data_IF_753516276251
#
_entry.id   IF_753516276251
#
_cell.length_a   1.000
_cell.length_b   1.000
_cell.length_c   1.000
_cell.angle_alpha   90.00
_cell.angle_beta   90.00
_cell.angle_gamma   90.00
#
_symmetry.space_group_name_H-M   'P 1'
#
loop_
_entity.id
_entity.type
_entity.pdbx_description
1 polymer ?
#
# COMPACT_ATOMS: atom_id res chain seq x y z
N UNK A 1 2.06 11.79 0.72
CA UNK A 1 0.91 11.55 1.03
C UNK A 1 0.29 12.66 0.28
N UNK A 2 0.40 13.84 -0.08
CA UNK A 2 -0.32 15.04 -1.30
C UNK A 2 -0.05 13.87 -2.32
N UNK A 3 0.61 13.45 -2.78
CA UNK A 3 1.38 13.21 -4.20
C UNK A 3 0.80 11.58 -4.50
N UNK A 4 0.27 11.12 -3.21
CA UNK A 4 -0.63 9.65 -3.37
C UNK A 4 -2.21 10.46 -4.43
N UNK A 5 -2.64 11.44 -3.40
CA UNK A 5 -3.56 11.75 -3.94
C UNK A 5 -3.82 12.64 -5.08
N UNK A 6 -2.74 13.52 -5.55
CA UNK A 6 -3.11 13.89 -6.87
C UNK A 6 -2.46 13.29 -8.38
N UNK A 7 -1.51 11.96 -7.67
CA UNK A 7 -1.75 10.79 -8.15
C UNK A 7 -2.95 9.95 -8.58
N UNK A 8 -3.47 10.09 -7.93
CA UNK A 8 -5.07 9.04 -7.73
C UNK A 8 -4.43 7.67 -7.45
N UNK A 9 -3.51 7.60 -6.43
CA UNK A 9 -3.15 5.76 -6.44
C UNK A 9 -4.61 5.75 -5.18
N UNK A 10 -4.87 6.50 -4.47
CA UNK A 10 -5.78 5.75 -3.46
C UNK A 10 -7.12 5.50 -3.91
N UNK A 11 -7.35 5.78 -5.32
CA UNK A 11 -8.36 5.79 -6.37
C UNK A 11 -7.84 4.36 -6.83
N UNK A 12 -6.91 4.47 -7.38
CA UNK A 12 -6.82 2.87 -7.84
C UNK A 12 -6.41 1.33 -6.97
N UNK A 13 -6.08 1.81 -5.96
CA UNK A 13 -6.36 1.06 -4.81
C UNK A 13 -7.85 0.17 -4.68
N UNK A 14 -8.58 1.84 -3.85
CA UNK A 14 -10.00 1.47 -3.34
C UNK A 14 -11.05 0.30 -5.27
N UNK A 15 -10.04 0.74 -6.38
CA UNK A 15 -10.60 0.40 -7.88
C UNK A 15 -10.22 -1.36 -7.71
N UNK A 16 -8.79 -1.71 -7.19
CA UNK A 16 -8.23 -2.96 -7.08
C UNK A 16 -9.21 -3.67 -5.88
N UNK A 17 -9.33 -3.05 -4.96
CA UNK A 17 -10.03 -3.52 -3.97
C UNK A 17 -11.66 -3.90 -3.98
N UNK A 18 -11.97 -3.10 -4.75
CA UNK A 18 -13.42 -3.43 -5.22
C UNK A 18 -13.75 -4.90 -6.12
N UNK A 19 -12.74 -4.62 -7.12
CA UNK A 19 -12.57 -5.75 -8.06
C UNK A 19 -12.30 -7.15 -7.46
N UNK A 20 -10.96 -6.75 -6.78
CA UNK A 20 -10.78 -8.18 -5.89
C UNK A 20 -11.96 -8.79 -4.80
N UNK A 21 -12.91 -7.75 -4.44
CA UNK A 21 -14.01 -8.15 -3.25
C UNK A 21 -15.28 -8.88 -4.49
N UNK A 22 -15.21 -8.22 -5.77
CA UNK A 22 -16.01 -8.93 -6.71
C UNK A 22 -15.78 -10.35 -7.17
N UNK A 23 -14.36 -10.48 -7.72
CA UNK A 23 -13.63 -11.42 -8.14
C UNK A 23 -14.20 -12.53 -7.11
N UNK A 24 -13.62 -11.92 -6.02
CA UNK A 24 -13.84 -13.53 -4.48
C UNK A 24 -15.32 -13.47 -4.33
N UNK A 25 -16.21 -12.83 -4.51
CA UNK A 25 -17.69 -12.99 -4.27
C UNK A 25 -18.27 -13.94 -5.13
N UNK A 26 -17.63 -13.49 -6.82
CA UNK A 26 -17.81 -14.41 -7.49
C UNK A 26 -17.19 -15.96 -7.68
N UNK A 27 -15.72 -15.83 -7.38
CA UNK A 27 -15.12 -17.37 -7.05
C UNK A 27 -16.21 -18.10 -5.91
N UNK A 28 -16.19 -17.26 -5.23
CA UNK A 28 -16.70 -17.91 -3.78
C UNK A 28 -18.76 -18.84 -4.12
N UNK A 29 -18.93 -18.05 -5.04
CA UNK A 29 -20.22 -18.71 -5.92
C UNK A 29 -20.10 -19.96 -6.66
N UNK A 30 -19.19 -19.77 -7.01
CA UNK A 30 -19.03 -21.01 -7.67
C UNK A 30 -18.32 -22.55 -7.29
N UNK A 31 -17.88 -21.70 -6.37
CA UNK A 31 -17.68 -22.54 -5.83
C UNK A 31 -18.32 -23.70 -4.82
N UNK A 32 -19.18 -22.95 -4.12
CA UNK A 32 -20.57 -23.45 -3.76
C UNK A 32 -21.57 -23.66 -4.89
N UNK A 33 -21.65 -23.62 -5.65
CA UNK A 33 -22.32 -24.07 -6.66
C UNK A 33 -21.93 -25.70 -6.68
N UNK A 34 -20.27 -25.62 -6.87
CA UNK A 34 -19.91 -27.08 -7.30
C UNK A 34 -20.53 -27.96 -6.48
N UNK A 35 -20.04 -27.49 -4.82
CA UNK A 35 -20.60 -27.96 -3.45
C UNK A 35 -22.66 -28.35 -3.80
N UNK A 36 -23.42 -27.61 -4.06
CA UNK A 36 -24.92 -27.61 -3.93
C UNK A 36 -25.17 -28.98 -4.94
N UNK A 37 -23.78 -28.99 -6.23
CA UNK A 37 -24.56 -29.99 -6.87
C UNK A 37 -23.84 -31.29 -6.76
N UNK A 38 -23.58 -31.25 -5.62
CA UNK A 38 -22.97 -33.18 -5.32
C UNK A 38 -24.35 -33.73 -4.58
N UNK A 39 -24.72 -34.70 -4.76
CA UNK A 39 -25.58 -35.61 -5.05
C UNK A 39 -25.06 -36.56 -3.41
N UNK A 40 -25.91 -36.09 -2.20
CA UNK A 40 -25.40 -36.41 -0.85
C UNK A 40 -26.48 -38.07 -0.68
N UNK A 41 -25.95 -38.95 -0.68
CA UNK A 41 -26.30 -40.24 -0.25
C UNK A 41 -26.24 -40.79 1.22
N UNK A 42 -25.16 -40.14 1.51
CA UNK A 42 -24.98 -40.60 3.30
C UNK A 42 -24.99 -39.41 4.65
N UNK A 43 -25.55 -39.69 5.29
CA UNK A 43 -25.06 -38.57 6.66
C UNK A 43 -23.58 -38.57 6.94
N UNK A 44 -22.43 -39.09 6.24
CA UNK A 44 -21.14 -38.96 6.45
C UNK A 44 -20.87 -37.89 5.17
N UNK A 45 -21.35 -37.80 4.31
CA UNK A 45 -21.20 -37.02 2.92
C UNK A 45 -21.95 -35.76 3.37
N UNK A 46 -22.73 -35.51 4.05
CA UNK A 46 -23.27 -34.41 4.76
C UNK A 46 -22.62 -33.52 6.08
N UNK A 47 -21.75 -34.21 6.50
CA UNK A 47 -20.64 -33.81 7.98
C UNK A 47 -19.30 -33.25 6.71
N UNK A 48 -19.05 -34.10 6.00
CA UNK A 48 -18.16 -33.94 4.81
C UNK A 48 -18.34 -32.57 4.49
N UNK A 49 -19.58 -32.06 3.34
CA UNK A 49 -19.70 -30.85 2.83
C UNK A 49 -20.10 -29.63 3.78
N UNK A 50 -20.43 -30.04 5.24
CA UNK A 50 -20.72 -28.59 5.50
C UNK A 50 -19.02 -28.90 6.67
N UNK A 51 -18.68 -29.19 6.34
CA UNK A 51 -16.99 -29.25 7.09
C UNK A 51 -16.12 -28.19 5.89
N UNK A 52 -16.55 -28.64 4.18
CA UNK A 52 -15.93 -28.14 3.20
C UNK A 52 -16.37 -26.47 3.43
N UNK A 53 -17.42 -26.36 3.62
CA UNK A 53 -18.00 -24.67 3.52
C UNK A 53 -17.99 -24.06 4.67
N UNK A 54 -17.67 -24.86 5.49
CA UNK A 54 -17.05 -24.33 7.22
C UNK A 54 -15.24 -23.98 6.68
N UNK A 55 -14.99 -24.69 6.40
CA UNK A 55 -13.25 -24.25 6.00
C UNK A 55 -13.19 -22.94 4.67
N UNK A 56 -14.26 -23.12 3.64
CA UNK A 56 -13.84 -22.26 2.69
C UNK A 56 -14.60 -21.04 3.45
N UNK A 57 -15.62 -20.96 4.19
CA UNK A 57 -16.28 -19.28 4.79
C UNK A 57 -14.92 -19.02 5.79
N UNK A 58 -14.66 -19.43 6.52
CA UNK A 58 -13.12 -19.34 7.32
C UNK A 58 -11.93 -18.23 6.43
N UNK A 59 -11.67 -19.44 5.30
CA UNK A 59 -10.79 -19.32 4.42
C UNK A 59 -11.00 -17.67 3.42
N UNK A 60 -12.81 -17.63 3.81
CA UNK A 60 -12.45 -16.09 2.43
C UNK A 60 -12.99 -15.25 3.59
N UNK A 61 -13.02 -15.26 5.39
CA UNK A 61 -12.56 -14.44 6.16
C UNK A 61 -11.21 -13.80 6.37
N UNK A 62 -10.17 -14.44 6.55
CA UNK A 62 -9.09 -14.43 6.30
C UNK A 62 -8.07 -13.61 5.39
N UNK A 63 -9.54 -14.05 3.83
CA UNK A 63 -8.78 -13.73 2.63
C UNK A 63 -9.28 -12.03 2.78
N UNK A 64 -10.47 -11.83 3.21
CA UNK A 64 -10.77 -10.80 2.81
C UNK A 64 -9.78 -9.45 4.20
N UNK A 65 -9.69 -10.05 5.25
CA UNK A 65 -8.84 -9.33 5.98
C UNK A 65 -7.57 -8.90 5.45
N UNK A 66 -6.74 -10.00 5.06
CA UNK A 66 -5.88 -9.74 4.87
C UNK A 66 -5.31 -9.77 2.97
N UNK A 67 -5.69 -10.19 2.43
CA UNK A 67 -5.99 -10.41 1.17
C UNK A 67 -6.55 -8.97 0.28
N UNK A 68 -7.27 -8.30 0.91
CA UNK A 68 -7.30 -6.98 0.08
C UNK A 68 -7.18 -5.80 0.69
N UNK A 69 -6.56 -5.78 1.67
CA UNK A 69 -5.42 -4.27 2.58
C UNK A 69 -4.39 -4.70 2.13
N UNK A 70 -4.02 -4.86 1.13
CA UNK A 70 -2.41 -4.33 0.30
C UNK A 70 -2.30 -3.10 -0.14
N UNK A 71 -1.15 -2.97 0.47
CA UNK A 71 -0.18 -1.61 0.26
C UNK A 71 -0.12 -1.06 -1.11
N UNK A 72 -0.09 0.08 -1.27
CA UNK A 72 0.36 0.71 -2.84
C UNK A 72 1.48 -0.07 -3.58
N UNK A 73 1.22 -0.18 -4.35
CA UNK A 73 2.37 -0.99 -5.50
C UNK A 73 3.99 -0.03 -5.71
N UNK A 74 5.00 -1.26 -5.57
CA UNK A 74 6.24 -0.28 -5.57
C UNK A 74 6.60 0.84 -6.62
N UNK A 75 5.89 0.73 -7.33
CA UNK A 75 5.42 2.18 -8.46
C UNK A 75 4.51 3.03 -8.13
N UNK A 76 3.89 3.18 -7.71
CA UNK A 76 3.14 3.98 -6.84
C UNK A 76 3.66 4.99 -6.08
N UNK A 77 4.48 3.72 -4.71
CA UNK A 77 5.24 4.66 -4.28
C UNK A 77 6.27 5.31 -4.78
N UNK A 78 7.25 4.71 -5.81
CA UNK A 78 8.40 5.76 -6.65
C UNK A 78 7.54 6.92 -7.09
N UNK A 79 6.58 6.60 -7.55
CA UNK A 79 6.06 7.82 -8.26
C UNK A 79 5.29 9.01 -7.57
N UNK A 80 5.05 8.60 -6.07
CA UNK A 80 4.80 9.45 -5.33
C UNK A 80 6.11 9.89 -4.69
N UNK A 81 7.05 9.38 -4.39
CA UNK A 81 8.42 9.81 -3.74
C UNK A 81 8.91 10.76 -4.77
N UNK A 82 8.89 10.96 -5.70
CA UNK A 82 9.58 11.48 -6.91
C UNK A 82 8.59 13.32 -7.37
N UNK A 83 7.36 13.15 -7.39
CA UNK A 83 6.56 13.94 -7.01
C UNK A 83 6.33 14.83 -5.38
N UNK A 84 6.07 14.06 -4.81
CA UNK A 84 6.25 14.49 -3.08
C UNK A 84 7.67 15.25 -3.22
N UNK A 85 9.22 15.02 -3.77
CA UNK A 85 10.73 15.66 -3.70
C UNK A 85 10.18 16.92 -4.47
N UNK A 86 9.12 17.05 -5.26
CA UNK A 86 9.23 18.02 -6.04
C UNK A 86 8.08 19.13 -6.00
N UNK A 87 6.95 18.29 -4.81
CA UNK A 87 6.06 19.87 -4.00
C UNK A 87 6.70 20.07 -3.01
N UNK A 88 7.76 19.06 -2.02
CA UNK A 88 8.80 19.98 -1.58
C UNK A 88 9.69 20.85 -1.89
N UNK A 89 10.46 20.78 -2.87
CA UNK A 89 11.36 21.98 -3.46
C UNK A 89 10.45 22.61 -3.68
N UNK A 90 9.47 22.75 -4.20
CA UNK A 90 8.53 24.11 -4.78
C UNK A 90 8.34 24.84 -3.79
N UNK A 91 8.07 24.45 -2.72
CA UNK A 91 7.39 24.65 -1.59
C UNK A 91 8.57 25.44 -1.28
N UNK A 92 9.66 25.60 -0.93
CA UNK A 92 10.69 25.97 -0.59
C UNK A 92 11.57 25.28 0.70
N UNK A 93 10.59 24.13 1.17
CA UNK A 93 11.16 22.51 1.82
C UNK A 93 12.82 22.30 1.23
N UNK A 94 13.73 21.73 2.14
CA UNK A 94 15.24 21.23 1.41
C UNK A 94 14.53 19.91 1.12
N UNK A 95 14.60 19.59 -0.02
CA UNK A 95 14.63 17.71 -0.76
C UNK A 95 15.49 16.46 -0.15
N UNK A 96 16.60 17.49 0.50
CA UNK A 96 17.98 16.32 1.36
C UNK A 96 16.62 15.93 2.60
N UNK A 97 15.90 16.70 3.25
CA UNK A 97 15.07 16.20 4.50
C UNK A 97 14.02 14.43 4.62
N UNK A 98 14.17 14.28 3.13
CA UNK A 98 13.41 13.44 2.47
C UNK A 98 14.28 12.68 2.64
N UNK A 99 15.48 12.11 2.21
CA UNK A 99 16.59 11.26 2.39
C UNK A 99 17.03 10.95 3.91
N UNK A 100 17.10 12.12 4.62
CA UNK A 100 17.27 11.86 6.11
C UNK A 100 15.97 11.12 7.00
N UNK A 101 14.55 11.70 6.75
CA UNK A 101 13.90 10.81 6.95
C UNK A 101 13.61 9.37 6.58
N UNK A 102 13.55 9.06 5.22
CA UNK A 102 13.81 7.76 4.92
C UNK A 102 14.80 6.48 5.54
N UNK A 103 15.80 7.10 5.99
CA UNK A 103 16.88 6.46 6.17
C UNK A 103 16.94 6.47 7.61
N UNK A 104 16.31 7.44 8.53
CA UNK A 104 15.77 7.03 9.93
C UNK A 104 14.76 5.81 9.75
N UNK A 105 13.65 6.07 8.71
CA UNK A 105 12.72 4.61 8.77
C UNK A 105 13.09 3.65 8.76
N UNK A 106 13.75 3.66 7.51
CA UNK A 106 14.84 2.34 7.69
C UNK A 106 15.34 1.85 8.81
N UNK A 107 16.23 2.52 9.38
CA UNK A 107 16.81 1.75 10.60
C UNK A 107 15.98 1.26 11.87
N UNK A 108 14.57 2.42 12.18
CA UNK A 108 13.66 2.00 12.83
C UNK A 108 12.74 0.93 12.42
N UNK A 109 12.63 0.37 10.97
CA UNK A 109 11.85 -0.55 10.41
C UNK A 109 11.92 -1.98 11.33
N UNK A 110 12.31 -2.15 12.03
CA UNK A 110 12.24 -3.11 13.38
C UNK A 110 11.58 -2.70 14.27
N UNK A 111 10.70 -1.82 14.74
CA UNK A 111 9.34 -1.51 15.44
C UNK A 111 8.26 -1.84 14.72
N UNK A 112 7.69 -2.61 15.32
CA UNK A 112 6.07 -3.29 14.30
C UNK A 112 4.96 -2.51 14.90
N UNK A 113 5.41 -1.14 15.56
CA UNK A 113 4.19 -0.19 15.67
C UNK A 113 4.35 1.26 14.57
N UNK A 114 4.91 1.21 14.05
CA UNK A 114 4.89 2.27 13.52
C UNK A 114 3.68 1.96 12.03
N UNK A 115 2.92 2.44 12.10
CA UNK A 115 1.98 2.38 11.19
C UNK A 115 2.34 3.02 9.99
N UNK A 116 3.22 4.13 9.39
CA UNK A 116 3.40 4.42 8.10
C UNK A 116 4.44 4.14 7.70
N UNK A 117 5.11 3.28 8.65
CA UNK A 117 6.34 2.27 7.76
C UNK A 117 5.47 0.53 7.29
N UNK A 118 4.48 0.49 7.87
CA UNK A 118 3.44 -0.46 7.70
C UNK A 118 3.04 -0.46 6.44
N UNK A 119 2.34 1.18 6.10
CA UNK A 119 1.52 1.37 5.11
C UNK A 119 2.51 1.77 3.81
N UNK A 120 3.63 2.29 4.08
CA UNK A 120 4.72 2.93 3.07
C UNK A 120 6.02 2.28 3.22
N UNK A 121 6.17 1.34 3.09
CA UNK A 121 7.51 -0.05 3.35
C UNK A 121 8.59 0.82 2.73
N UNK A 122 9.78 0.96 3.55
CA UNK A 122 10.97 1.66 3.01
C UNK A 122 12.00 0.55 2.70
N UNK A 123 12.30 0.62 1.30
CA UNK A 123 13.33 -0.40 0.50
C UNK A 123 14.62 0.53 0.08
N UNK A 124 15.63 -0.25 0.16
CA UNK A 124 17.25 0.28 -0.64
C UNK A 124 16.93 1.36 -2.04
N UNK A 125 16.22 0.36 -2.74
CA UNK A 125 15.80 1.21 -3.75
C UNK A 125 14.84 2.16 -4.29
N UNK A 126 14.22 2.88 -3.00
CA UNK A 126 13.72 3.99 -2.98
C UNK A 126 14.62 4.80 -2.57
N UNK A 127 15.34 4.52 -1.73
CA UNK A 127 16.28 5.52 -1.29
C UNK A 127 17.36 6.13 -2.47
N UNK A 128 17.70 5.22 -2.73
CA UNK A 128 18.43 5.32 -4.12
C UNK A 128 17.36 6.03 -5.14
N UNK A 129 15.99 5.84 -5.45
CA UNK A 129 15.59 6.51 -6.41
C UNK A 129 15.26 8.08 -5.87
N UNK A 130 15.25 8.19 -4.89
CA UNK A 130 15.26 9.82 -3.96
C UNK A 130 16.39 10.40 -4.15
N UNK A 131 17.50 9.85 -4.04
CA UNK A 131 19.10 9.92 -4.41
C UNK A 131 19.28 10.77 -6.09
N UNK A 132 18.95 9.55 -7.08
CA UNK A 132 18.75 10.24 -8.16
C UNK A 132 18.41 11.35 -8.82
N UNK A 133 16.77 12.13 -7.91
CA UNK A 133 15.49 12.95 -8.07
C UNK A 133 16.36 13.88 -7.90
N UNK A 134 17.71 14.12 -6.55
CA UNK A 134 18.28 15.37 -6.11
C UNK A 134 18.56 16.53 -6.82
N UNK A 135 19.28 15.90 -7.82
CA UNK A 135 19.63 17.32 -8.87
C UNK A 135 18.45 17.91 -9.62
N UNK A 136 17.75 17.71 -9.69
CA UNK A 136 16.56 18.10 -10.59
C UNK A 136 15.98 19.20 -9.05
N UNK A 137 15.63 18.24 -8.06
CA UNK A 137 15.03 18.72 -6.97
C UNK A 137 15.80 20.07 -6.44
N UNK A 138 17.09 20.25 -5.93
CA UNK A 138 17.78 20.84 -5.54
C UNK A 138 17.76 22.06 -6.43
N UNK A 139 17.51 21.98 -7.92
CA UNK A 139 17.44 22.91 -9.03
C UNK A 139 16.20 23.51 -8.35
N UNK A 140 14.93 23.37 -8.58
CA UNK A 140 13.76 23.50 -8.21
C UNK A 140 14.13 24.48 -6.72
N UNK A 141 14.40 23.71 -5.79
CA UNK A 141 14.36 24.25 -4.25
C UNK A 141 15.28 25.75 -4.13
N UNK A 142 16.08 25.78 -4.86
CA UNK A 142 16.86 26.83 -4.99
C UNK A 142 16.54 27.89 -5.99
N UNK A 143 15.66 27.61 -6.90
CA UNK A 143 14.91 28.87 -7.66
C UNK A 143 13.83 29.66 -6.81
N UNK A 144 12.99 28.99 -5.70
CA UNK A 144 12.39 29.45 -4.65
C UNK A 144 13.17 30.66 -3.58
N UNK A 145 12.63 31.71 -4.06
CA UNK A 145 12.78 32.96 -3.00
C UNK A 145 12.45 33.25 -2.02
N UNK A 146 11.14 32.73 -1.33
CA UNK A 146 10.52 32.67 0.24
C UNK A 146 11.02 31.26 0.52
N UNK A 147 11.78 30.97 1.30
CA UNK A 147 11.65 29.70 2.29
C UNK A 147 10.76 29.64 3.48
N UNK A 148 10.25 28.94 3.66
CA UNK A 148 9.41 28.42 5.03
C UNK A 148 10.67 28.61 6.25
N UNK A 149 10.62 29.39 7.31
CA UNK A 149 10.49 29.72 8.54
C UNK A 149 10.78 28.31 9.02
N UNK A 150 11.71 26.93 8.87
CA UNK A 150 11.14 26.22 9.86
C UNK A 150 12.40 26.29 11.29
N UNK A 151 11.71 26.77 11.81
CA UNK A 151 12.64 27.12 13.08
C UNK A 151 12.04 25.84 14.01
N UNK A 152 13.45 24.82 14.03
CA UNK A 152 13.43 24.17 14.84
C UNK A 152 15.02 24.40 15.45
N UNK A 153 14.53 24.60 17.03
CA UNK A 153 15.60 24.38 18.29
C UNK A 153 16.16 23.13 17.91
N UNK A 154 17.47 22.92 18.05
CA UNK A 154 18.04 21.76 18.31
C UNK A 154 17.61 21.34 20.08
#
# INVERSE_FOLDING_TARGET
>A
EIAHVTMKHSYERAKRDMRTQIGSTIGMAVLMGNIANQQITSQAELNQINNQINSINMMSQIFAEYGLNLPYNRSQEKDADKAGLLYMARSGFNPLASLTLWKKMKNEGNRPNLEFVSSHPSDKKRINGLSNQLSKTLSEYNAVERKPNCGYSK
#
